data_IF_363581572787
#
_entry.id   IF_363581572787
#
_cell.length_a   1.000
_cell.length_b   1.000
_cell.length_c   1.000
_cell.angle_alpha   90.00
_cell.angle_beta   90.00
_cell.angle_gamma   90.00
#
_symmetry.space_group_name_H-M   'P 1'
#
loop_
_entity.id
_entity.type
_entity.pdbx_description
1 polymer ?
#
# COMPACT_ATOMS: atom_id res chain seq x y z
N UNK A 1 -17.96 8.13 6.97
CA UNK A 1 -17.81 7.02 6.53
C UNK A 1 -17.02 5.72 7.11
N UNK A 2 -17.79 5.29 7.89
CA UNK A 2 -17.75 4.33 9.14
C UNK A 2 -16.84 2.80 8.68
N UNK A 3 -17.66 2.41 7.26
CA UNK A 3 -17.37 1.02 6.65
C UNK A 3 -16.20 1.03 5.57
N UNK A 4 -15.16 1.68 5.49
CA UNK A 4 -14.51 1.58 4.21
C UNK A 4 -13.85 0.35 4.60
N UNK A 5 -14.21 -0.66 3.74
CA UNK A 5 -13.67 -1.91 3.74
C UNK A 5 -12.33 -1.97 2.49
N UNK A 6 -11.32 -1.88 2.71
CA UNK A 6 -10.02 -1.91 1.87
C UNK A 6 -9.98 -3.60 1.31
N UNK A 7 -10.18 -3.44 0.06
CA UNK A 7 -9.73 -4.60 -0.88
C UNK A 7 -8.86 -5.25 -0.60
N UNK A 8 -8.57 -6.61 -0.90
CA UNK A 8 -7.54 -7.48 -1.19
C UNK A 8 -7.13 -8.02 -2.73
N UNK A 9 -6.90 -8.07 -3.33
CA UNK A 9 -6.04 -8.25 -4.47
C UNK A 9 -4.66 -9.55 -4.43
N UNK A 10 -5.39 -10.38 -5.96
CA UNK A 10 -4.37 -11.32 -6.56
C UNK A 10 -3.52 -10.56 -7.51
N UNK A 11 -2.38 -9.97 -7.20
CA UNK A 11 -1.76 -9.50 -8.26
C UNK A 11 -1.66 -10.65 -9.59
N UNK A 12 -2.04 -11.51 -9.58
CA UNK A 12 -1.66 -12.32 -10.36
C UNK A 12 -2.88 -12.86 -11.61
N UNK A 13 -3.97 -12.00 -11.14
CA UNK A 13 -5.25 -11.77 -11.82
C UNK A 13 -4.76 -10.67 -12.73
N UNK A 14 -5.67 -10.84 -13.84
CA UNK A 14 -5.20 -10.09 -15.06
C UNK A 14 -5.94 -8.67 -15.33
N UNK A 15 -7.39 -8.25 -14.35
CA UNK A 15 -7.85 -7.47 -13.93
C UNK A 15 -7.76 -6.68 -12.95
N UNK A 16 -6.85 -7.17 -11.89
CA UNK A 16 -6.94 -6.36 -10.88
C UNK A 16 -6.61 -5.28 -10.30
N UNK A 17 -5.46 -4.87 -11.04
CA UNK A 17 -5.52 -3.08 -11.27
C UNK A 17 -6.97 -2.39 -11.78
N UNK A 18 -7.27 -2.55 -12.72
CA UNK A 18 -8.74 -1.62 -13.23
C UNK A 18 -9.66 -2.42 -11.88
N UNK A 19 -9.68 -3.20 -11.37
CA UNK A 19 -10.52 -3.66 -10.15
C UNK A 19 -10.59 -2.52 -8.73
N UNK A 20 -8.66 -2.28 -8.31
CA UNK A 20 -8.44 -1.02 -8.08
C UNK A 20 -8.95 0.11 -7.96
N UNK A 21 -8.63 0.18 -9.40
CA UNK A 21 -8.97 1.63 -9.44
C UNK A 21 -9.84 2.54 -9.84
N UNK A 22 -11.10 1.29 -10.12
CA UNK A 22 -12.92 1.33 -10.03
C UNK A 22 -13.24 1.41 -8.60
N UNK A 23 -12.55 0.89 -7.59
CA UNK A 23 -13.02 0.96 -6.42
C UNK A 23 -12.41 2.21 -5.45
N UNK A 24 -11.25 2.41 -5.85
CA UNK A 24 -10.77 4.30 -5.63
C UNK A 24 -11.59 4.79 -5.97
N UNK A 25 -11.96 4.90 -7.23
CA UNK A 25 -12.69 5.92 -7.53
C UNK A 25 -14.00 6.05 -7.63
N UNK A 26 -14.85 4.75 -7.40
CA UNK A 26 -16.06 4.36 -6.64
C UNK A 26 -15.84 5.44 -4.90
N UNK A 27 -14.90 5.41 -4.64
CA UNK A 27 -14.51 5.66 -2.92
C UNK A 27 -14.42 7.28 -3.21
N UNK A 28 -13.34 7.37 -3.87
CA UNK A 28 -13.36 9.28 -4.21
C UNK A 28 -14.27 9.63 -4.41
N UNK A 29 -15.02 9.45 -5.28
CA UNK A 29 -16.39 10.35 -6.17
C UNK A 29 -17.43 10.28 -5.05
N UNK A 30 -17.61 8.99 -4.03
CA UNK A 30 -18.55 9.16 -3.09
C UNK A 30 -18.73 10.22 -1.90
N UNK A 31 -17.10 11.04 -1.88
CA UNK A 31 -16.86 12.24 -1.14
C UNK A 31 -17.40 13.78 -1.74
N UNK A 32 -17.70 13.66 -2.88
CA UNK A 32 -18.67 14.86 -3.78
C UNK A 32 -17.28 15.23 -4.73
N UNK A 33 -16.71 14.71 -4.85
CA UNK A 33 -15.80 15.62 -5.83
C UNK A 33 -15.83 14.79 -7.21
N UNK A 34 -15.37 15.59 -8.17
CA UNK A 34 -15.38 15.37 -10.42
C UNK A 34 -14.79 13.92 -10.35
N UNK A 35 -15.18 12.97 -11.56
CA UNK A 35 -14.01 12.37 -11.71
C UNK A 35 -12.65 12.60 -12.18
N UNK A 36 -11.79 11.57 -11.52
CA UNK A 36 -10.23 11.22 -11.81
C UNK A 36 -9.94 11.00 -13.29
N UNK A 37 -8.60 11.64 -13.53
CA UNK A 37 -8.31 11.46 -14.76
C UNK A 37 -6.78 11.14 -14.93
N UNK A 38 -6.46 10.07 -15.35
CA UNK A 38 -4.76 9.44 -15.17
C UNK A 38 -4.06 10.38 -15.49
N UNK A 39 -4.27 11.36 -16.81
CA UNK A 39 -3.26 12.41 -16.90
C UNK A 39 -3.36 13.92 -16.44
N UNK A 40 -4.13 13.98 -15.20
CA UNK A 40 -4.03 15.29 -14.28
C UNK A 40 -2.46 15.83 -13.75
N UNK A 41 -2.02 16.44 -14.37
CA UNK A 41 -0.52 16.82 -13.62
C UNK A 41 -1.02 17.88 -13.05
N UNK A 42 -2.28 18.24 -12.60
CA UNK A 42 -2.69 19.46 -11.78
C UNK A 42 -1.90 19.25 -10.17
N UNK A 43 -1.26 20.28 -10.11
CA UNK A 43 -0.95 20.24 -8.37
C UNK A 43 -2.14 20.27 -7.68
N UNK A 44 -3.57 21.17 -7.60
CA UNK A 44 -4.45 20.86 -6.67
C UNK A 44 -5.39 19.61 -7.03
N UNK A 45 -5.41 19.07 -7.60
CA UNK A 45 -5.93 17.79 -8.03
C UNK A 45 -6.20 16.82 -6.68
N UNK A 46 -7.17 17.46 -5.53
CA UNK A 46 -7.22 16.73 -4.69
C UNK A 46 -7.95 15.00 -4.72
N UNK A 47 -8.91 15.26 -6.07
CA UNK A 47 -9.07 13.98 -5.91
C UNK A 47 -8.28 12.51 -6.36
N UNK A 48 -7.56 13.05 -7.50
CA UNK A 48 -6.37 12.43 -7.85
C UNK A 48 -5.53 11.50 -6.50
N UNK A 49 -4.98 12.28 -5.40
CA UNK A 49 -4.69 12.49 -4.65
C UNK A 49 -5.42 11.47 -3.36
N UNK A 50 -6.66 11.53 -3.40
CA UNK A 50 -7.45 10.37 -2.45
C UNK A 50 -7.24 9.12 -3.32
N UNK A 51 -7.43 8.79 -4.60
CA UNK A 51 -7.63 7.94 -5.67
C UNK A 51 -6.25 7.05 -5.33
N UNK A 52 -5.53 7.94 -5.74
CA UNK A 52 -3.54 7.08 -5.51
C UNK A 52 -3.51 6.96 -4.06
N UNK A 53 -3.95 7.37 -2.93
CA UNK A 53 -4.24 7.16 -1.78
C UNK A 53 -4.65 5.71 -1.66
N UNK A 54 -6.09 5.86 -1.68
CA UNK A 54 -6.75 4.51 -1.58
C UNK A 54 -6.08 3.44 -2.50
N UNK A 55 -5.74 3.44 -3.69
CA UNK A 55 -4.70 2.15 -4.65
C UNK A 55 -3.51 1.59 -3.79
N UNK A 56 -2.93 2.82 -2.80
CA UNK A 56 -1.57 2.40 -2.26
C UNK A 56 -2.41 1.78 -0.69
N UNK A 57 -3.40 2.08 -0.43
CA UNK A 57 -3.91 1.65 0.93
C UNK A 57 -4.45 -0.38 0.31
N UNK A 58 -4.80 -0.26 -0.51
CA UNK A 58 -5.21 -1.35 -1.37
C UNK A 58 -3.58 -2.73 -1.34
N UNK A 59 -2.26 -1.52 -1.95
CA UNK A 59 -1.23 -2.53 -2.62
C UNK A 59 -0.25 -2.98 -1.08
N UNK A 60 -0.98 -2.61 0.30
CA UNK A 60 -0.33 -2.50 1.16
C UNK A 60 -1.00 -3.50 1.90
N UNK A 61 -2.80 -3.31 2.01
CA UNK A 61 -3.12 -4.61 2.78
C UNK A 61 -3.08 -6.22 1.78
N UNK A 62 -2.74 -6.19 0.56
CA UNK A 62 -2.56 -7.09 -0.01
C UNK A 62 -1.15 -7.62 0.05
N UNK A 63 -0.42 -6.60 0.29
CA UNK A 63 1.08 -7.64 0.36
C UNK A 63 1.06 -8.09 2.03
N UNK A 64 0.71 -6.82 3.08
CA UNK A 64 0.72 -7.86 3.81
C UNK A 64 0.15 -9.47 4.48
N UNK A 65 -1.17 -9.54 3.53
CA UNK A 65 -2.00 -10.91 3.56
C UNK A 65 -0.78 -12.07 2.44
N UNK A 66 -0.10 -11.30 1.64
CA UNK A 66 0.15 -12.18 0.44
C UNK A 66 1.30 -12.56 1.30
N UNK A 67 1.93 -11.60 1.93
CA UNK A 67 3.61 -11.91 2.71
C UNK A 67 3.15 -13.33 4.23
N UNK A 68 2.28 -12.35 4.64
CA UNK A 68 1.68 -13.76 5.96
C UNK A 68 1.39 -15.00 5.47
N UNK A 69 0.60 -15.47 4.15
CA UNK A 69 0.49 -16.19 3.34
C UNK A 69 1.19 -17.43 2.97
N UNK A 70 2.00 -16.41 2.52
CA UNK A 70 3.55 -16.92 2.01
C UNK A 70 4.45 -17.82 3.42
N UNK A 71 4.13 -17.05 4.65
CA UNK A 71 4.93 -17.46 5.83
C UNK A 71 4.27 -18.32 6.20
N UNK A 72 3.25 -18.79 6.44
CA UNK A 72 2.45 -19.59 6.80
C UNK A 72 2.83 -20.79 6.33
N UNK A 73 2.66 -20.71 5.10
CA UNK A 73 3.19 -21.96 4.23
C UNK A 73 4.12 -22.23 3.86
N UNK A 74 5.42 -21.69 3.90
CA UNK A 74 6.62 -22.19 3.63
C UNK A 74 7.06 -22.98 4.49
N UNK A 75 7.44 -24.32 4.19
CA UNK A 75 8.34 -25.26 4.56
C UNK A 75 10.08 -24.95 5.08
N UNK A 76 10.03 -25.51 5.85
CA UNK A 76 11.75 -24.87 6.41
C UNK A 76 12.73 -24.65 5.28
N UNK A 77 13.70 -23.33 5.40
CA UNK A 77 14.89 -23.33 4.21
C UNK A 77 15.43 -22.83 4.94
N UNK A 78 15.83 -22.82 5.98
CA UNK A 78 17.24 -22.25 6.49
C UNK A 78 18.02 -23.33 7.25
N UNK A 79 19.53 -23.51 7.23
CA UNK A 79 19.57 -25.00 7.72
C UNK A 79 20.36 -24.45 8.95
N UNK A 80 19.84 -23.60 9.71
CA UNK A 80 20.51 -22.76 10.79
C UNK A 80 20.13 -22.75 12.41
N UNK A 81 18.80 -22.84 12.12
CA UNK A 81 17.59 -22.43 12.57
C UNK A 81 16.73 -23.78 13.99
N UNK A 82 16.38 -23.63 14.95
CA UNK A 82 15.66 -24.62 16.02
C UNK A 82 14.15 -24.83 15.90
N UNK A 83 13.79 -23.89 14.72
CA UNK A 83 12.29 -24.10 14.59
C UNK A 83 11.58 -24.91 13.58
N UNK A 84 10.33 -26.05 13.65
CA UNK A 84 10.18 -26.81 12.56
C UNK A 84 9.71 -26.06 11.35
N UNK A 85 8.87 -24.82 11.57
CA UNK A 85 8.63 -24.05 10.53
C UNK A 85 8.95 -22.45 10.53
N UNK A 86 8.75 -21.88 9.69
CA UNK A 86 9.13 -20.94 9.29
C UNK A 86 7.86 -19.63 10.25
N UNK A 87 6.46 -19.78 9.87
CA UNK A 87 5.86 -19.59 10.89
C UNK A 87 5.96 -19.39 12.13
N UNK A 88 6.83 -20.32 13.12
CA UNK A 88 7.33 -20.43 14.56
C UNK A 88 8.54 -19.80 15.19
N UNK A 89 9.39 -18.74 13.78
CA UNK A 89 10.40 -18.30 14.10
C UNK A 89 10.19 -16.86 14.58
N UNK A 90 10.51 -16.66 16.12
CA UNK A 90 10.43 -15.03 16.19
C UNK A 90 10.27 -13.89 15.06
N UNK A 91 11.66 -14.12 14.58
CA UNK A 91 12.02 -12.70 13.69
C UNK A 91 10.50 -12.64 12.59
N UNK A 92 10.31 -14.02 12.04
CA UNK A 92 8.81 -14.29 10.83
C UNK A 92 7.85 -13.95 11.73
N UNK A 93 7.85 -13.71 12.95
CA UNK A 93 6.09 -13.40 13.47
C UNK A 93 6.21 -12.17 13.92
N UNK A 94 7.24 -11.75 14.43
CA UNK A 94 7.73 -9.76 14.29
C UNK A 94 7.44 -9.34 12.77
N UNK A 95 7.66 -9.89 12.09
CA UNK A 95 8.06 -9.43 10.32
C UNK A 95 6.11 -9.07 10.06
N UNK A 96 5.67 -10.00 10.27
CA UNK A 96 4.21 -10.40 9.80
C UNK A 96 3.25 -9.68 10.99
N UNK A 97 3.52 -9.61 12.51
CA UNK A 97 2.93 -8.68 13.17
C UNK A 97 3.38 -7.65 12.29
N UNK A 98 4.05 -6.62 12.15
CA UNK A 98 5.10 -5.45 11.83
C UNK A 98 3.77 -5.25 10.45
N UNK A 99 4.23 -6.04 9.78
CA UNK A 99 2.95 -5.74 7.97
C UNK A 99 1.44 -5.16 8.28
N UNK A 100 1.13 -6.41 9.35
CA UNK A 100 -0.48 -6.20 9.62
C UNK A 100 -0.87 -5.43 10.15
N UNK A 101 0.36 -4.52 11.43
CA UNK A 101 -0.23 -3.65 11.97
C UNK A 101 0.22 -2.14 11.51
N UNK A 102 1.42 -2.01 10.42
CA UNK A 102 1.44 -1.08 9.39
C UNK A 102 0.15 -1.10 8.33
N UNK A 103 -0.49 -1.96 7.83
CA UNK A 103 -1.39 -2.12 6.76
C UNK A 103 -3.01 -1.50 7.57
N UNK A 104 -2.97 -1.48 9.05
CA UNK A 104 -4.22 -1.71 9.83
C UNK A 104 -3.92 0.58 10.25
N UNK A 105 -3.06 0.61 10.76
CA UNK A 105 -2.19 1.91 10.53
C UNK A 105 -2.68 2.97 9.11
N UNK A 106 -2.21 2.48 8.07
CA UNK A 106 -2.45 2.79 6.59
C UNK A 106 -4.21 3.12 6.34
N UNK A 107 -4.64 1.80 6.80
CA UNK A 107 -6.42 2.18 6.61
C UNK A 107 -6.66 2.84 7.48
N UNK A 108 -6.24 2.90 8.66
CA UNK A 108 -6.96 3.96 9.65
C UNK A 108 -6.76 5.81 9.56
N UNK A 109 -5.31 6.13 8.58
CA UNK A 109 -5.29 7.03 7.95
C UNK A 109 -5.81 7.44 7.42
N UNK A 110 -6.33 6.68 5.83
CA UNK A 110 -6.72 6.59 4.74
C UNK A 110 -8.28 7.57 5.34
N UNK A 111 -8.83 5.96 5.96
CA UNK A 111 -10.04 6.77 6.52
C UNK A 111 -10.15 7.89 7.26
N UNK A 112 -8.90 8.10 7.84
CA UNK A 112 -9.16 9.67 8.51
C UNK A 112 -9.12 11.06 7.47
N UNK A 113 -7.90 10.54 6.42
CA UNK A 113 -8.43 11.64 5.38
C UNK A 113 -9.56 12.11 4.92
N UNK A 114 -10.45 10.46 4.35
CA UNK A 114 -11.63 10.55 4.15
C UNK A 114 -12.82 11.24 5.03
N UNK A 115 -12.75 11.42 6.25
CA UNK A 115 -13.54 11.81 7.30
C UNK A 115 -12.85 13.61 7.40
N UNK A 116 -11.91 13.74 6.72
CA UNK A 116 -11.57 15.07 6.80
C UNK A 116 -10.69 15.66 8.30
N UNK A 117 -10.38 14.65 8.58
CA UNK A 117 -9.50 14.52 9.96
C UNK A 117 -7.95 14.26 9.80
N UNK A 118 -7.28 14.69 8.66
CA UNK A 118 -6.12 14.47 8.96
C UNK A 118 -6.08 15.11 7.45
N UNK A 119 -4.79 15.75 6.91
CA UNK A 119 -4.38 16.40 6.03
C UNK A 119 -3.71 15.09 4.55
N UNK A 120 -4.28 15.19 3.51
CA UNK A 120 -3.75 14.40 2.40
C UNK A 120 -2.40 14.40 1.95
N UNK A 121 -1.94 15.29 1.82
CA UNK A 121 -0.23 15.34 1.52
C UNK A 121 0.32 14.49 2.40
N UNK A 122 0.59 14.77 3.94
CA UNK A 122 1.16 14.11 5.11
C UNK A 122 0.66 12.37 5.17
N UNK A 123 -0.50 12.05 4.75
CA UNK A 123 -0.87 10.98 5.20
C UNK A 123 -0.04 9.74 3.50
N UNK A 124 -0.40 10.61 2.24
CA UNK A 124 -0.11 10.60 1.27
C UNK A 124 2.03 9.91 1.44
N UNK A 125 2.77 10.81 1.87
CA UNK A 125 3.94 10.40 1.83
C UNK A 125 4.33 9.63 3.12
N UNK A 126 3.37 9.46 4.24
CA UNK A 126 3.76 7.94 4.96
C UNK A 126 2.78 6.84 4.43
N UNK A 127 1.70 6.57 3.96
CA UNK A 127 1.23 5.69 3.26
C UNK A 127 2.23 4.75 2.12
N UNK A 128 2.60 6.24 0.98
CA UNK A 128 3.78 5.75 0.40
C UNK A 128 4.87 5.05 0.71
N UNK A 129 5.69 5.61 1.89
CA UNK A 129 6.81 4.86 2.32
C UNK A 129 6.41 3.94 3.34
N UNK A 130 5.16 3.01 3.81
CA UNK A 130 4.62 1.95 4.15
C UNK A 130 4.60 0.98 2.74
N UNK A 131 3.74 1.49 1.72
CA UNK A 131 3.72 0.91 0.86
C UNK A 131 5.21 0.23 0.18
N UNK A 132 6.04 1.12 -0.25
CA UNK A 132 7.38 1.18 -0.55
C UNK A 132 7.96 -0.27 0.54
N UNK A 133 8.08 -0.17 1.96
CA UNK A 133 8.39 -1.18 2.70
C UNK A 133 7.92 -2.28 2.44
N UNK A 134 6.58 -2.82 2.59
CA UNK A 134 5.88 -3.92 2.58
C UNK A 134 6.26 -4.38 1.50
N UNK A 135 6.04 -3.52 0.20
CA UNK A 135 6.89 -4.17 -0.77
C UNK A 135 8.00 -5.18 -0.74
N UNK A 136 8.95 -4.37 -0.75
CA UNK A 136 10.41 -4.54 -0.65
C UNK A 136 10.24 -5.76 0.42
N UNK A 137 9.71 -6.13 1.79
CA UNK A 137 9.44 -6.84 2.60
C UNK A 137 9.23 -7.82 2.24
N UNK A 138 8.33 -7.90 1.18
CA UNK A 138 7.55 -9.03 0.73
C UNK A 138 8.51 -9.84 0.04
N UNK A 139 9.11 -8.61 -1.10
CA UNK A 139 10.00 -9.48 -1.99
C UNK A 139 11.15 -10.04 -1.23
N UNK A 140 11.95 -9.82 0.04
CA UNK A 140 12.97 -10.02 1.09
C UNK A 140 12.47 -11.65 1.59
N UNK A 141 11.12 -11.24 1.90
CA UNK A 141 10.54 -12.97 2.72
C UNK A 141 10.43 -13.99 2.01
N UNK A 142 9.97 -13.70 0.31
CA UNK A 142 9.85 -14.66 -0.62
C UNK A 142 10.86 -14.87 -1.21
N UNK A 143 11.95 -14.52 -1.46
CA UNK A 143 13.41 -14.74 -1.77
C UNK A 143 13.24 -14.99 -3.44
N UNK A 144 13.62 -15.89 -3.96
CA UNK A 144 13.67 -15.88 -5.41
C UNK A 144 11.93 -16.42 -6.12
N UNK A 145 11.54 -16.74 -5.19
CA UNK A 145 9.96 -16.85 -5.34
C UNK A 145 8.85 -15.94 -5.53
N UNK A 146 9.33 -14.90 -5.18
CA UNK A 146 9.12 -13.54 -5.81
C UNK A 146 9.00 -12.68 -6.93
N UNK A 147 9.94 -13.90 -7.88
CA UNK A 147 10.43 -13.17 -9.01
C UNK A 147 9.38 -14.16 -9.97
N UNK A 148 8.95 -14.65 -9.73
CA UNK A 148 8.02 -15.82 -10.43
C UNK A 148 7.09 -15.38 -11.22
N UNK A 149 7.17 -15.20 -12.29
CA UNK A 149 5.69 -14.43 -12.93
C UNK A 149 4.53 -14.65 -12.99
N UNK A 150 4.04 -16.34 -12.45
CA UNK A 150 2.81 -16.22 -11.93
C UNK A 150 2.09 -16.59 -10.37
N UNK A 151 2.97 -15.70 -10.08
CA UNK A 151 2.69 -15.14 -8.60
C UNK A 151 2.29 -13.48 -9.01
N UNK A 152 3.05 -12.86 -9.77
CA UNK A 152 2.50 -11.94 -9.92
C UNK A 152 3.35 -10.14 -9.07
N UNK A 153 4.14 -10.69 -8.50
CA UNK A 153 4.34 -9.91 -6.89
C UNK A 153 5.43 -8.23 -7.64
N UNK A 154 5.83 -8.69 -8.64
CA UNK A 154 6.50 -7.23 -9.27
C UNK A 154 5.80 -6.23 -9.94
N UNK A 155 4.19 -6.96 -10.13
CA UNK A 155 3.24 -5.81 -10.60
C UNK A 155 2.62 -4.82 -9.59
N UNK A 156 2.72 -5.61 -7.91
CA UNK A 156 2.85 -4.85 -7.08
C UNK A 156 3.98 -3.82 -7.00
N UNK A 157 5.22 -3.65 -7.60
CA UNK A 157 6.10 -3.10 -6.91
C UNK A 157 5.72 -1.95 -8.50
N UNK A 158 5.47 -2.41 -9.65
CA UNK A 158 5.29 -1.52 -10.68
C UNK A 158 4.16 -0.38 -10.45
N UNK A 159 3.09 -0.97 -9.88
CA UNK A 159 1.78 -0.48 -9.06
C UNK A 159 2.41 0.67 -8.50
N UNK A 160 2.91 0.32 -7.35
CA UNK A 160 3.37 1.08 -6.50
C UNK A 160 4.20 2.69 -6.98
N UNK A 161 5.12 2.34 -7.98
CA UNK A 161 5.89 3.17 -8.98
C UNK A 161 4.87 4.23 -9.20
N UNK A 162 3.63 3.46 -10.17
CA UNK A 162 2.90 4.20 -10.96
C UNK A 162 1.94 5.16 -10.22
N UNK A 163 1.18 4.92 -8.61
CA UNK A 163 0.19 4.93 -8.32
C UNK A 163 1.12 6.66 -7.12
N UNK A 164 2.12 6.10 -6.68
CA UNK A 164 3.21 7.44 -6.06
C UNK A 164 3.55 8.71 -7.51
N UNK A 165 4.15 8.44 -8.34
CA UNK A 165 3.72 8.73 -9.53
C UNK A 165 2.64 9.83 -9.79
N UNK A 166 1.52 9.12 -9.87
CA UNK A 166 0.06 10.06 -10.19
C UNK A 166 -0.39 10.79 -8.93
N UNK A 167 -0.02 10.50 -7.78
CA UNK A 167 -0.62 11.04 -6.73
C UNK A 167 0.58 12.64 -6.24
N UNK A 168 1.50 12.67 -7.26
CA UNK A 168 2.47 13.69 -7.27
C UNK A 168 3.44 13.89 -6.18
N UNK A 169 3.31 12.52 -5.18
CA UNK A 169 4.42 11.98 -4.18
C UNK A 169 5.66 13.26 -3.92
N UNK A 170 6.40 13.12 -4.92
CA UNK A 170 7.49 14.31 -5.10
C UNK A 170 7.48 15.68 -4.10
N UNK A 171 6.62 16.10 -5.30
CA UNK A 171 6.01 17.36 -4.86
C UNK A 171 5.11 17.27 -3.19
N UNK A 172 4.62 16.42 -2.90
CA UNK A 172 4.33 16.09 -1.53
C UNK A 172 4.55 16.03 -0.61
N UNK A 173 6.36 15.22 -0.81
CA UNK A 173 7.27 15.49 0.18
C UNK A 173 8.05 17.05 0.41
N UNK A 174 8.03 17.70 -0.92
CA UNK A 174 8.62 18.86 -0.82
C UNK A 174 7.70 19.97 0.32
N UNK A 175 6.47 19.95 -0.12
CA UNK A 175 5.62 20.80 0.74
C UNK A 175 5.49 20.21 2.10
N UNK A 176 5.06 19.27 2.39
CA UNK A 176 5.33 18.17 3.60
C UNK A 176 6.75 19.00 4.49
N UNK A 177 7.43 18.98 3.55
CA UNK A 177 8.90 19.35 4.68
C UNK A 177 8.98 20.81 4.75
N UNK A 178 8.30 21.80 3.53
CA UNK A 178 8.34 23.11 4.07
C UNK A 178 7.62 23.86 5.34
N UNK A 179 6.13 22.49 5.28
CA UNK A 179 5.81 22.91 6.51
C UNK A 179 6.03 22.52 7.93
N UNK A 180 6.46 21.43 7.73
CA UNK A 180 7.40 21.14 9.26
C UNK A 180 8.55 22.14 9.23
N UNK A 181 9.88 22.95 8.63
CA UNK A 181 10.93 23.43 8.67
C UNK A 181 10.28 24.57 8.92
N UNK A 182 8.87 25.54 8.33
CA UNK A 182 8.60 26.66 9.01
C UNK A 182 6.75 26.73 9.39
N UNK A 183 7.12 26.26 10.30
CA UNK A 183 5.79 26.36 11.47
C UNK A 183 4.93 27.65 11.60
N UNK A 184 4.27 28.39 10.59
CA UNK A 184 4.03 29.44 10.52
C UNK A 184 2.74 29.85 11.82
#
# INVERSE_FOLDING_TARGET
MPDLVIPVVDPAAPDWEERIRRWADDAAASLGAGGWTEDSQDPEDRQGRIASLLCLAVLIESSARIGAAATASRPRSIRQGNTARIADDPQMRQLVAGSRAEAALAGAAVRAVLAGHAPVEEVLVAVAGISERLTTELFDTLGASATLEEKGLHRLWLAHQRWTACAGLAAARDRVAASVLDPS
#
